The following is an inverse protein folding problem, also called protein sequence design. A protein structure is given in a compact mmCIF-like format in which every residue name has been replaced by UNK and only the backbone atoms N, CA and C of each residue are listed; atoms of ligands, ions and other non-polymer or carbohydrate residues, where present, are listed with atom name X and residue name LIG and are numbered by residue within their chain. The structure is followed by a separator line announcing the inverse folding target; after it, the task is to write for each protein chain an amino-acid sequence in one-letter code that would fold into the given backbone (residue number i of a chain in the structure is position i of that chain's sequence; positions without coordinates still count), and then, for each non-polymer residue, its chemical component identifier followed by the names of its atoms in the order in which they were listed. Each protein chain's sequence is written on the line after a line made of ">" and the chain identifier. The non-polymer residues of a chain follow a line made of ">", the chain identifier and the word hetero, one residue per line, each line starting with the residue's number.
data_IF_354071929203
#
_entry.id   IF_354071929203
#
_cell.length_a   1.000
_cell.length_b   1.000
_cell.length_c   1.000
_cell.angle_alpha   90.00
_cell.angle_beta   90.00
_cell.angle_gamma   90.00
#
_symmetry.space_group_name_H-M   'P 1'
#
loop_
_entity.id
_entity.type
_entity.pdbx_description
1 polymer ?
#
# COMPACT_ATOMS: atom_id res chain seq x y z
N UNK A 1 8.37 6.55 -3.41
CA UNK A 1 7.53 5.30 -3.39
C UNK A 1 8.38 5.17 -4.75
N UNK A 2 9.07 5.20 -6.23
CA UNK A 2 9.62 4.77 -7.31
C UNK A 2 11.01 3.67 -6.55
N UNK A 3 11.33 4.61 -5.16
CA UNK A 3 12.78 3.32 -5.36
C UNK A 3 12.05 2.12 -4.00
N UNK A 4 11.34 2.23 -3.27
CA UNK A 4 10.40 0.87 -2.79
C UNK A 4 10.01 0.12 -3.72
N UNK A 5 9.01 0.50 -4.77
CA UNK A 5 8.80 -0.48 -5.58
C UNK A 5 9.67 -1.04 -6.70
N UNK A 6 10.14 -0.17 -7.26
CA UNK A 6 10.84 -0.81 -8.29
C UNK A 6 12.29 -1.85 -7.74
N UNK A 7 12.89 -0.50 -6.92
CA UNK A 7 14.36 -0.90 -6.52
C UNK A 7 14.62 -1.30 -5.02
N UNK A 8 13.56 -1.63 -4.15
CA UNK A 8 13.62 -1.89 -2.64
C UNK A 8 14.72 -1.93 -2.29
N UNK A 9 15.88 -3.00 -2.88
CA UNK A 9 17.08 -2.84 -2.34
C UNK A 9 17.91 -1.72 -2.29
N UNK A 10 17.46 -0.29 -2.89
CA UNK A 10 18.66 0.50 -2.69
C UNK A 10 17.85 1.30 -1.62
N UNK A 11 16.83 0.89 -0.41
CA UNK A 11 16.59 1.14 1.02
C UNK A 11 16.86 0.16 1.93
N UNK A 12 17.12 0.90 2.83
CA UNK A 12 17.42 0.23 4.18
C UNK A 12 16.57 -1.00 4.41
N UNK A 13 16.78 -1.97 5.37
CA UNK A 13 15.60 -3.12 5.32
C UNK A 13 14.42 -2.44 6.36
N UNK A 14 14.83 -1.43 7.50
CA UNK A 14 13.80 -0.97 8.32
C UNK A 14 13.12 0.12 7.43
N UNK A 15 13.24 0.97 6.56
CA UNK A 15 12.60 1.89 5.70
C UNK A 15 11.81 0.84 4.55
N UNK A 16 12.10 -0.58 4.39
CA UNK A 16 11.31 -1.55 3.71
C UNK A 16 10.05 -1.68 4.53
N UNK A 17 10.53 -2.17 5.44
CA UNK A 17 9.20 -2.87 6.38
C UNK A 17 8.80 -1.69 6.93
N UNK A 18 9.26 -0.71 7.10
CA UNK A 18 8.11 0.43 7.75
C UNK A 18 6.82 0.89 6.51
N UNK A 19 7.04 0.99 5.11
CA UNK A 19 6.49 1.42 3.99
C UNK A 19 5.59 0.17 3.99
N UNK A 20 6.31 -1.31 3.92
CA UNK A 20 5.26 -2.41 3.68
C UNK A 20 4.32 -2.52 5.02
N UNK A 21 4.67 -2.32 6.01
CA UNK A 21 3.65 -2.30 7.34
C UNK A 21 2.59 -1.05 7.39
N UNK A 22 3.08 -0.25 6.84
CA UNK A 22 2.27 1.25 6.81
C UNK A 22 1.46 0.98 5.39
N UNK A 23 1.61 0.84 4.75
CA UNK A 23 1.27 1.01 3.17
C UNK A 23 -0.29 0.54 2.98
N UNK A 24 -0.84 0.92 2.33
CA UNK A 24 -2.19 -0.22 1.89
C UNK A 24 -1.97 -1.15 0.98
N UNK A 25 -1.46 -1.16 0.62
CA UNK A 25 -1.38 -2.78 -0.68
C UNK A 25 -0.03 -4.03 -0.09
N UNK A 26 -0.85 -4.89 -0.49
CA UNK A 26 0.13 -6.14 -0.28
C UNK A 26 1.58 -6.37 -0.88
N UNK A 27 2.29 -7.02 0.03
CA UNK A 27 3.68 -7.16 -0.62
C UNK A 27 3.41 -8.12 -2.15
N UNK A 28 2.97 -9.44 -1.91
CA UNK A 28 2.58 -10.05 -3.28
C UNK A 28 1.98 -8.86 -4.52
N UNK A 29 1.41 -8.02 -4.36
CA UNK A 29 1.12 -6.84 -5.17
C UNK A 29 2.19 -6.14 -5.50
N UNK A 30 2.67 -5.95 -4.39
CA UNK A 30 4.10 -5.11 -5.14
C UNK A 30 5.11 -5.61 -5.66
N UNK A 31 5.28 -6.63 -5.65
CA UNK A 31 6.22 -7.34 -6.17
C UNK A 31 5.92 -7.57 -7.65
N UNK A 32 4.29 -8.21 -7.77
CA UNK A 32 3.67 -7.94 -9.63
C UNK A 32 3.82 -7.15 -9.83
N UNK A 33 3.66 -5.80 -9.50
CA UNK A 33 3.83 -4.03 -10.05
C UNK A 33 5.28 -4.25 -10.69
N UNK A 34 6.34 -4.45 -10.15
CA UNK A 34 7.71 -4.17 -10.06
C UNK A 34 8.11 -5.25 -11.39
N UNK A 35 7.59 -6.57 -11.05
CA UNK A 35 8.21 -7.70 -12.00
C UNK A 35 7.34 -7.35 -13.43
N UNK A 36 6.01 -6.70 -13.19
CA UNK A 36 5.40 -6.65 -14.59
C UNK A 36 6.36 -4.98 -15.15
N UNK A 37 6.51 -4.27 -14.29
CA UNK A 37 7.37 -3.00 -15.07
C UNK A 37 8.86 -3.34 -15.62
N UNK A 38 9.38 -4.42 -14.90
CA UNK A 38 10.77 -4.94 -15.47
C UNK A 38 10.64 -5.21 -16.84
N UNK A 39 9.56 -6.55 -17.00
CA UNK A 39 9.27 -7.51 -18.24
C UNK A 39 9.87 -8.46 -17.40
N UNK A 40 9.60 -8.89 -16.16
CA UNK A 40 10.04 -10.32 -15.55
C UNK A 40 8.53 -11.16 -15.10
N UNK A 41 8.82 -12.58 -15.29
CA UNK A 41 7.33 -13.21 -14.65
C UNK A 41 6.71 -12.60 -14.05
N UNK A 42 5.65 -12.15 -13.29
CA UNK A 42 4.11 -12.21 -12.43
C UNK A 42 4.52 -13.28 -11.21
N UNK A 43 5.08 -13.79 -10.21
CA UNK A 43 4.72 -14.68 -9.63
C UNK A 43 2.95 -15.20 -9.20
N UNK A 44 2.46 -15.66 -9.94
CA UNK A 44 1.24 -15.86 -10.60
C UNK A 44 0.39 -16.87 -8.84
N UNK A 45 1.72 -17.67 -8.21
CA UNK A 45 0.81 -18.61 -7.18
C UNK A 45 0.44 -17.86 -6.05
N UNK A 46 1.66 -16.92 -5.88
CA UNK A 46 1.30 -16.31 -4.77
C UNK A 46 0.61 -15.38 -4.84
N UNK A 47 0.52 -14.61 -5.99
CA UNK A 47 -0.77 -13.48 -6.58
C UNK A 47 -1.98 -14.33 -5.72
N UNK A 48 -1.90 -15.64 -6.50
CA UNK A 48 -3.51 -16.33 -6.60
C UNK A 48 -4.02 -16.94 -5.00
N UNK A 49 -2.54 -17.15 -3.98
CA UNK A 49 -2.91 -17.37 -2.66
C UNK A 49 -3.45 -16.15 -1.50
N UNK A 50 -2.91 -15.02 -2.31
CA UNK A 50 -3.32 -13.82 -1.88
C UNK A 50 -4.73 -13.63 -2.22
N UNK A 51 -5.16 -13.43 -3.19
CA UNK A 51 -6.77 -13.09 -3.77
C UNK A 51 -7.03 -14.22 -3.40
N UNK A 52 -6.89 -15.63 -3.37
CA UNK A 52 -8.02 -16.70 -2.25
C UNK A 52 -8.35 -16.13 -1.26
N UNK A 53 -7.20 -15.77 -0.51
CA UNK A 53 -7.52 -15.08 0.81
C UNK A 53 -8.19 -14.14 0.71
N UNK A 54 -8.51 -13.58 0.16
CA UNK A 54 -9.38 -12.10 -0.06
C UNK A 54 -10.99 -12.36 -0.59
N UNK A 55 -10.82 -14.08 -1.00
CA UNK A 55 -12.16 -14.37 -1.49
C UNK A 55 -12.28 -13.84 -3.09
N UNK A 56 -11.45 -13.91 -3.60
CA UNK A 56 -11.68 -13.05 -5.20
C UNK A 56 -10.50 -13.97 -5.76
N UNK A 57 -9.97 -15.40 -5.78
CA UNK A 57 -9.32 -16.26 -7.10
C UNK A 57 -9.80 -16.06 -8.46
N UNK A 58 -11.24 -16.30 -8.29
CA UNK A 58 -12.17 -16.52 -9.55
C UNK A 58 -12.47 -15.80 -10.70
N UNK A 59 -12.54 -14.75 -10.15
CA UNK A 59 -12.83 -13.46 -10.84
C UNK A 59 -11.58 -12.60 -11.60
N UNK A 60 -10.58 -12.97 -11.61
CA UNK A 60 -9.11 -12.30 -12.19
C UNK A 60 -8.32 -13.65 -12.95
N UNK A 61 -8.42 -13.31 -14.34
CA UNK A 61 -7.66 -13.78 -14.89
C UNK A 61 -5.97 -13.48 -14.69
N UNK A 62 -4.85 -14.03 -13.94
CA UNK A 62 -3.56 -13.89 -13.47
C UNK A 62 -3.20 -14.50 -14.65
N UNK A 63 -2.20 -13.83 -15.29
CA UNK A 63 -1.01 -14.04 -16.36
C UNK A 63 0.22 -13.55 -15.83
N UNK A 64 1.22 -14.55 -16.54
CA UNK A 64 3.20 -13.93 -15.83
C UNK A 64 3.63 -13.01 -17.00
N UNK A 65 2.67 -12.62 -17.94
CA UNK A 65 3.63 -11.12 -18.40
C UNK A 65 2.19 -10.27 -18.50
N UNK A 66 1.70 -9.79 -17.92
CA UNK A 66 0.50 -8.73 -17.73
C UNK A 66 1.39 -7.31 -18.81
N UNK A 67 0.38 -6.73 -19.44
CA UNK A 67 1.16 -5.45 -19.66
C UNK A 67 0.75 -4.47 -18.56
N UNK A 68 -0.19 -4.33 -17.71
CA UNK A 68 -0.03 -3.45 -16.64
C UNK A 68 -1.25 -4.62 -15.25
N UNK A 69 -0.68 -4.06 -14.51
CA UNK A 69 -1.15 -4.63 -13.13
C UNK A 69 -2.75 -4.17 -12.82
N UNK A 70 -3.90 -5.04 -13.25
CA UNK A 70 -5.16 -4.37 -12.71
C UNK A 70 -5.53 -3.82 -11.28
N UNK A 71 -6.33 -2.91 -11.01
CA UNK A 71 -6.25 -2.30 -9.82
C UNK A 71 -7.33 -3.20 -8.76
N UNK A 72 -8.27 -4.32 -9.25
CA UNK A 72 -8.70 -5.26 -8.56
C UNK A 72 -7.98 -6.07 -8.28
N UNK A 73 -7.01 -6.26 -8.70
CA UNK A 73 -5.46 -7.03 -7.61
C UNK A 73 -4.68 -5.86 -7.02
N UNK A 74 -4.82 -5.04 -7.08
CA UNK A 74 -4.02 -3.48 -6.28
C UNK A 74 -4.67 -3.52 -5.11
N UNK A 75 -6.37 -3.64 -4.97
CA UNK A 75 -7.52 -3.58 -4.22
C UNK A 75 -8.02 -3.98 -3.82
N UNK A 76 -8.10 -5.64 -3.77
CA UNK A 76 -9.09 -7.14 -3.91
C UNK A 76 -10.11 -6.97 -2.65
N UNK A 77 -9.79 -5.73 -1.53
CA UNK A 77 -10.77 -5.76 -0.97
C UNK A 77 -11.50 -4.74 -0.97
N UNK A 78 -11.52 -3.51 -1.86
CA UNK A 78 -12.89 -2.68 -1.98
C UNK A 78 -12.77 -2.58 -3.67
N UNK A 79 -14.25 -2.06 -3.86
CA UNK A 79 -14.84 -2.13 -4.57
C UNK A 79 -14.86 -1.08 -5.98
N UNK A 80 -14.28 -0.14 -5.55
CA UNK A 80 -13.63 0.78 -6.97
C UNK A 80 -12.29 1.75 -6.46
N UNK A 81 -11.27 2.41 -6.96
CA UNK A 81 -10.56 3.24 -6.42
C UNK A 81 -10.40 4.36 -5.77
N UNK A 82 -11.47 4.70 -5.80
CA UNK A 82 -11.88 5.69 -4.75
C UNK A 82 -12.38 5.42 -3.40
N UNK A 83 -12.80 3.94 -3.43
CA UNK A 83 -13.72 3.85 -2.00
C UNK A 83 -12.29 3.27 -1.33
N UNK A 84 -11.14 2.64 -1.78
CA UNK A 84 -9.63 2.17 -1.53
C UNK A 84 -8.86 3.32 -0.99
N UNK A 85 -9.00 4.59 -1.48
CA UNK A 85 -8.68 5.84 -1.67
C UNK A 85 -8.83 6.93 0.11
N UNK A 86 -9.85 6.62 -0.26
CA UNK A 86 -10.95 7.23 1.23
C UNK A 86 -10.51 6.19 2.86
N UNK A 87 -10.39 4.69 2.15
CA UNK A 87 -10.10 3.89 3.37
C UNK A 87 -8.56 4.17 3.81
N UNK A 88 -7.86 4.36 2.93
CA UNK A 88 -5.99 4.39 3.24
C UNK A 88 -6.14 5.31 4.10
N UNK A 89 -7.04 6.51 3.60
CA UNK A 89 -6.37 8.03 4.02
C UNK A 89 -7.52 8.19 5.27
N UNK A 90 -8.58 7.34 5.51
CA UNK A 90 -8.96 7.47 6.84
C UNK A 90 -8.32 6.64 7.68
N UNK A 91 -7.54 5.83 7.60
CA UNK A 91 -7.06 4.43 8.19
C UNK A 91 -5.47 5.11 8.56
N UNK A 92 -4.87 5.85 7.61
CA UNK A 92 -3.98 6.95 7.95
C UNK A 92 -3.90 8.18 8.88
N UNK A 93 -4.92 8.64 8.53
CA UNK A 93 -5.67 9.81 9.48
C UNK A 93 -5.72 9.33 10.80
N UNK A 94 -6.41 8.62 11.35
CA UNK A 94 -6.47 8.14 12.66
C UNK A 94 -4.90 7.82 13.14
N UNK A 95 -4.47 6.85 12.58
CA UNK A 95 -3.42 6.83 13.09
C UNK A 95 -2.17 7.80 13.48
N UNK A 96 -2.23 8.77 12.22
CA UNK A 96 -1.42 10.31 11.97
C UNK A 96 -1.44 11.40 12.48
N UNK A 97 -2.97 11.57 12.97
CA UNK A 97 -3.43 12.41 13.29
C UNK A 97 -3.72 13.01 15.04
N UNK A 98 -3.61 12.06 15.59
CA UNK A 98 -3.51 12.10 17.22
C UNK A 98 -1.81 12.75 17.72
N UNK A 99 -0.92 12.24 16.77
CA UNK A 99 0.53 12.35 17.33
C UNK A 99 0.55 14.10 16.54
N UNK A 100 0.40 14.36 15.21
CA UNK A 100 0.97 15.67 15.01
C UNK A 100 -0.49 16.73 15.40
N UNK A 101 -1.84 16.48 15.66
CA UNK A 101 -2.70 17.56 16.58
C UNK A 101 -1.25 17.49 18.14
N UNK A 102 -0.90 16.69 18.48
CA UNK A 102 -0.18 16.72 19.88
C UNK A 102 0.75 17.22 19.83
N UNK A 103 1.91 17.30 18.81
CA UNK A 103 2.70 17.77 18.58
C UNK A 103 2.94 19.63 18.40
N UNK A 104 1.48 19.92 17.37
CA UNK A 104 1.50 21.22 16.72
C UNK A 104 0.58 22.07 17.68
N UNK A 105 -0.99 21.74 18.06
CA UNK A 105 -1.83 22.22 18.82
C UNK A 105 -1.57 22.29 19.79
N UNK A 106 -0.68 21.21 21.00
CA UNK A 106 -0.91 21.49 22.20
C UNK A 106 -0.07 22.65 22.56
N UNK A 107 1.08 22.54 22.20
CA UNK A 107 2.45 23.42 22.07
C UNK A 107 1.49 24.90 22.01
N UNK A 108 0.96 25.32 21.11
CA UNK A 108 0.12 26.30 20.63
C UNK A 108 -0.85 27.09 21.99
N UNK A 109 -1.37 25.95 22.44
CA UNK A 109 -2.39 26.35 23.50
C UNK A 109 -1.32 26.44 24.39
N UNK A 110 -0.28 25.72 25.10
CA UNK A 110 0.21 25.92 26.22
C UNK A 110 0.97 27.67 26.07
N UNK A 111 1.52 27.77 24.61
CA UNK A 111 2.33 28.62 24.82
C UNK A 111 1.97 30.34 24.31
N UNK A 112 0.84 29.98 23.46
CA UNK A 112 0.60 30.97 22.67
C UNK A 112 -0.97 31.52 23.17
N UNK A 113 -1.55 31.04 23.54
CA UNK A 113 -2.89 31.10 24.05
C UNK A 113 -3.34 31.26 25.39
N UNK A 114 -2.44 30.80 26.75
CA UNK A 114 -1.97 31.36 28.02
C UNK A 114 -1.53 32.89 28.06
N UNK A 115 -2.77 33.41 27.58
CA UNK A 115 -2.62 34.86 28.53
C UNK A 115 -3.60 35.26 28.98
#
# INVERSE_FOLDING_TARGET
>A
MYAFVMRPESLPKSYQDFIQKTGPVAEPVYRAVRDSCRGHPVDVASLHAYLSRKGKSDYVKLEEFPSIIPCSIIHAGTSSCLVHEVNATSLTFKKTFPLYFSLTFVPFVVLHLQK
#
